data_IF_094050264088
#
_entry.id   IF_094050264088
#
_cell.length_a   1.000
_cell.length_b   1.000
_cell.length_c   1.000
_cell.angle_alpha   90.00
_cell.angle_beta   90.00
_cell.angle_gamma   90.00
#
_symmetry.space_group_name_H-M   'P 1'
#
loop_
_entity.id
_entity.type
_entity.pdbx_description
1 polymer ?
#
# COMPACT_ATOMS: atom_id res chain seq x y z
N UNK A 1 14.58 -9.93 10.17
CA UNK A 1 13.49 -10.38 8.34
C UNK A 1 12.77 -9.64 8.14
N UNK A 2 12.49 -9.74 6.82
CA UNK A 2 11.04 -9.21 6.63
C UNK A 2 9.67 -9.79 7.38
N UNK A 3 9.47 -11.42 7.87
CA UNK A 3 8.45 -11.65 8.29
C UNK A 3 8.99 -12.43 9.37
N UNK A 4 8.23 -12.67 10.61
CA UNK A 4 8.26 -13.77 11.74
C UNK A 4 8.04 -15.32 11.66
N UNK A 5 7.20 -15.56 10.60
CA UNK A 5 6.42 -16.73 10.82
C UNK A 5 6.84 -17.31 9.25
N UNK A 6 6.51 -18.41 8.97
CA UNK A 6 6.28 -19.53 7.63
C UNK A 6 5.62 -19.13 6.87
N UNK A 7 4.33 -18.90 7.52
CA UNK A 7 2.54 -18.69 6.95
C UNK A 7 2.93 -17.72 5.99
N UNK A 8 3.64 -17.22 6.38
CA UNK A 8 3.85 -15.70 5.23
C UNK A 8 4.83 -15.87 3.68
N UNK A 9 5.28 -17.10 3.69
CA UNK A 9 5.89 -18.09 2.57
C UNK A 9 4.60 -18.23 1.56
N UNK A 10 3.14 -18.89 1.83
CA UNK A 10 2.13 -19.28 1.80
C UNK A 10 1.46 -18.32 0.73
N UNK A 11 1.89 -16.52 0.92
CA UNK A 11 0.55 -15.67 0.69
C UNK A 11 1.18 -15.61 -0.67
N UNK A 12 -0.33 -15.30 -1.84
CA UNK A 12 0.17 -14.78 -3.08
C UNK A 12 -0.84 -13.60 -3.38
N UNK A 13 -0.67 -13.06 -4.24
CA UNK A 13 -1.10 -11.90 -4.84
C UNK A 13 -2.76 -12.04 -4.60
N UNK A 14 -3.02 -12.65 -5.18
CA UNK A 14 -4.65 -12.64 -4.71
C UNK A 14 -4.95 -12.32 -3.30
N UNK A 15 -4.58 -13.59 -2.24
CA UNK A 15 -4.41 -12.87 -1.04
C UNK A 15 -4.25 -11.83 -0.45
N UNK A 16 -3.35 -11.00 -1.13
CA UNK A 16 -3.31 -9.06 -0.75
C UNK A 16 -4.52 -8.78 -1.11
N UNK A 17 -4.69 -8.89 -2.26
CA UNK A 17 -5.99 -8.53 -3.13
C UNK A 17 -7.37 -8.38 -2.45
N UNK A 18 -7.25 -9.87 -1.94
CA UNK A 18 -8.81 -10.15 -0.67
C UNK A 18 -8.97 -10.34 0.47
N UNK A 19 -7.46 -9.44 0.97
CA UNK A 19 -7.59 -9.26 2.01
C UNK A 19 -7.55 -10.24 3.23
N UNK A 20 -6.88 -11.31 2.18
CA UNK A 20 -7.22 -12.92 2.68
C UNK A 20 -5.92 -13.16 3.40
N UNK A 21 -4.74 -12.41 3.44
CA UNK A 21 -3.03 -12.75 3.49
C UNK A 21 -2.67 -13.28 4.93
N UNK A 22 -3.66 -12.95 5.81
CA UNK A 22 -3.38 -12.82 7.31
C UNK A 22 -2.67 -11.97 7.83
N UNK A 23 -1.79 -10.53 6.99
CA UNK A 23 -1.35 -9.78 7.75
C UNK A 23 -2.42 -8.62 8.71
N UNK A 24 -1.42 -7.73 9.26
CA UNK A 24 -2.15 -6.87 10.03
C UNK A 24 -2.39 -5.50 9.12
N UNK A 25 -3.41 -4.70 9.58
CA UNK A 25 -4.01 -3.72 8.87
C UNK A 25 -2.33 -2.76 8.59
N UNK A 26 -1.64 -2.33 9.65
CA UNK A 26 -0.45 -1.68 10.32
C UNK A 26 0.31 -2.62 11.27
N UNK A 27 1.84 -2.17 10.82
CA UNK A 27 2.78 -2.38 12.03
C UNK A 27 2.59 -1.41 12.83
N UNK A 28 2.90 -1.46 13.88
CA UNK A 28 3.22 -0.27 15.41
C UNK A 28 4.53 0.23 15.08
N UNK A 29 5.51 -0.18 14.52
CA UNK A 29 6.69 -0.22 14.10
C UNK A 29 6.98 -0.35 12.67
N UNK A 30 7.86 0.52 12.13
CA UNK A 30 8.29 0.15 10.76
C UNK A 30 8.84 -1.20 10.22
N UNK A 31 10.29 -1.46 11.87
CA UNK A 31 11.09 -2.16 11.38
C UNK A 31 10.65 -3.43 12.27
N UNK A 32 9.19 -3.43 12.71
CA UNK A 32 9.01 -4.92 13.44
C UNK A 32 8.77 -5.85 12.31
N UNK A 33 8.93 -6.89 12.34
CA UNK A 33 8.92 -8.33 11.50
C UNK A 33 7.26 -8.39 11.68
N UNK A 34 6.74 -8.76 10.00
CA UNK A 34 5.40 -8.86 9.72
C UNK A 34 4.82 -10.79 10.39
N UNK A 35 3.87 -10.31 11.40
CA UNK A 35 3.20 -11.69 11.94
C UNK A 35 1.84 -11.93 11.16
N UNK A 36 1.30 -12.82 10.86
CA UNK A 36 0.73 -13.47 10.54
C UNK A 36 -0.57 -13.54 11.68
N UNK A 37 -1.93 -13.41 11.65
CA UNK A 37 -2.59 -13.65 12.66
C UNK A 37 -3.99 -14.87 12.32
N UNK A 38 -3.58 -15.42 11.24
CA UNK A 38 -3.94 -16.45 10.47
C UNK A 38 -3.27 -17.23 9.36
N UNK A 39 -3.53 -18.23 9.13
CA UNK A 39 -3.55 -18.78 7.91
C UNK A 39 -4.22 -18.31 6.48
N UNK A 40 -3.12 -17.48 5.34
CA UNK A 40 -3.77 -17.24 3.70
C UNK A 40 -4.48 -17.73 3.73
N UNK A 41 -5.48 -16.95 2.83
CA UNK A 41 -6.59 -17.67 2.30
C UNK A 41 -8.09 -18.41 3.37
N UNK A 42 -8.08 -17.96 4.66
CA UNK A 42 -8.87 -19.04 5.56
C UNK A 42 -10.03 -17.98 6.33
N UNK A 43 -8.89 -16.40 6.26
CA UNK A 43 -10.02 -15.45 7.18
C UNK A 43 -9.83 -14.31 5.63
N UNK A 44 -11.09 -13.48 6.15
CA UNK A 44 -10.78 -11.86 6.02
C UNK A 44 -10.61 -11.30 6.50
N UNK A 45 -8.84 -10.46 6.58
CA UNK A 45 -9.27 -8.88 7.43
C UNK A 45 -8.39 -8.03 6.45
N UNK A 46 -8.85 -7.19 6.67
CA UNK A 46 -8.56 -5.84 5.94
C UNK A 46 -7.08 -5.52 6.42
N UNK A 47 -6.17 -5.24 5.28
CA UNK A 47 -4.98 -5.40 5.74
C UNK A 47 -3.56 -4.30 4.50
N UNK A 48 -3.48 -2.94 5.26
CA UNK A 48 -2.78 -1.91 4.76
C UNK A 48 -0.98 -2.55 4.36
N UNK A 49 -0.53 -3.26 5.29
CA UNK A 49 0.76 -4.20 4.42
C UNK A 49 0.57 -5.14 3.96
N UNK A 50 -0.93 -5.64 3.33
CA UNK A 50 -0.73 -6.78 1.99
C UNK A 50 -0.75 -5.54 1.21
N UNK A 51 -0.90 -4.18 1.03
CA UNK A 51 -1.43 -3.48 0.05
C UNK A 51 0.09 -2.67 -0.38
N UNK A 52 0.64 -2.78 0.80
CA UNK A 52 2.28 -2.38 0.88
C UNK A 52 3.05 -3.22 0.27
N UNK A 53 3.00 -4.34 0.61
CA UNK A 53 3.36 -5.74 -0.42
C UNK A 53 2.99 -5.82 -1.10
N UNK A 54 2.16 -5.93 -1.94
CA UNK A 54 1.63 -5.73 -3.34
C UNK A 54 2.63 -4.75 -3.92
N UNK A 55 2.64 -3.34 -3.74
CA UNK A 55 3.29 -2.67 -4.35
C UNK A 55 4.60 -2.49 -4.50
N UNK A 56 5.34 -3.40 -3.67
CA UNK A 56 6.55 -3.84 -3.72
C UNK A 56 6.83 -5.01 -4.16
N UNK A 57 5.84 -6.00 -4.86
CA UNK A 57 5.95 -6.84 -5.58
C UNK A 57 5.73 -6.37 -7.19
N UNK A 58 4.67 -4.92 -7.62
CA UNK A 58 4.75 -4.57 -8.34
C UNK A 58 5.93 -4.16 -8.87
N UNK A 59 6.82 -3.39 -7.86
CA UNK A 59 7.89 -2.61 -8.11
C UNK A 59 9.00 -3.49 -8.59
N UNK A 60 9.40 -5.08 -8.10
CA UNK A 60 10.39 -5.66 -8.06
C UNK A 60 9.89 -6.88 -9.56
N UNK A 61 8.57 -6.89 -9.43
CA UNK A 61 8.18 -7.45 -11.15
C UNK A 61 8.39 -6.33 -12.10
N UNK A 62 8.05 -5.41 -12.27
CA UNK A 62 8.48 -4.48 -13.19
C UNK A 62 9.71 -3.84 -13.34
N UNK A 63 10.51 -3.25 -12.44
CA UNK A 63 11.83 -2.58 -12.34
C UNK A 63 11.10 -1.63 -12.32
N UNK A 64 10.43 -1.18 -12.38
CA UNK A 64 9.99 0.81 -11.62
C UNK A 64 9.38 0.69 -10.55
N UNK A 65 9.19 2.16 -10.18
CA UNK A 65 8.28 2.28 -8.71
C UNK A 65 7.47 2.37 -8.98
N UNK A 66 6.63 1.94 -8.07
CA UNK A 66 4.94 1.80 -8.01
C UNK A 66 4.57 3.11 -8.33
N UNK A 67 5.07 4.22 -8.28
CA UNK A 67 4.68 5.62 -8.55
C UNK A 67 4.45 6.10 -10.16
N UNK A 68 5.73 5.06 -11.39
CA UNK A 68 6.13 5.27 -12.29
C UNK A 68 5.34 4.25 -12.64
N UNK A 69 4.95 3.33 -12.53
CA UNK A 69 3.67 1.89 -13.08
C UNK A 69 2.50 2.76 -13.23
N UNK A 70 1.92 3.16 -11.65
CA UNK A 70 0.65 3.96 -12.15
C UNK A 70 0.25 5.39 -13.04
N UNK A 71 1.58 6.08 -13.10
CA UNK A 71 1.49 7.32 -13.90
C UNK A 71 1.25 6.56 -15.38
N UNK A 72 2.04 5.36 -15.72
CA UNK A 72 2.39 5.15 -16.95
C UNK A 72 1.44 3.92 -17.44
N UNK A 73 0.70 3.13 -16.55
CA UNK A 73 0.02 2.31 -16.75
C UNK A 73 -1.44 2.56 -16.84
N UNK A 74 -1.52 3.46 -15.93
CA UNK A 74 -3.24 4.06 -14.95
C UNK A 74 -3.39 5.57 -15.45
N UNK A 75 -2.54 6.35 -14.82
CA UNK A 75 -3.18 7.56 -15.00
C UNK A 75 -3.18 8.07 -16.38
N UNK A 76 -1.90 8.37 -17.23
CA UNK A 76 -1.73 8.73 -18.58
C UNK A 76 -2.68 8.44 -19.99
N UNK A 77 -2.68 6.98 -19.44
CA UNK A 77 -3.87 6.41 -20.48
C UNK A 77 -5.00 6.86 -20.22
N UNK A 78 -5.45 6.97 -19.25
CA UNK A 78 -6.74 7.27 -18.28
C UNK A 78 -7.32 9.23 -18.97
N UNK A 79 -6.37 9.86 -19.25
CA UNK A 79 -5.81 11.07 -19.36
C UNK A 79 -6.24 12.23 -17.81
N UNK A 80 -5.78 11.16 -17.14
CA UNK A 80 -5.91 11.72 -15.33
C UNK A 80 -4.50 12.82 -14.79
N UNK A 81 -4.71 13.59 -15.75
CA UNK A 81 -3.33 14.84 -15.60
C UNK A 81 -3.08 15.80 -13.93
N UNK A 82 -4.42 15.16 -13.82
CA UNK A 82 -4.37 16.02 -12.36
C UNK A 82 -4.32 14.64 -10.97
N UNK A 83 -3.86 14.15 -10.95
CA UNK A 83 -4.29 12.87 -10.36
C UNK A 83 -2.58 12.35 -10.55
N UNK A 84 -2.02 11.88 -8.92
CA UNK A 84 -0.31 11.13 -8.69
C UNK A 84 -0.92 10.56 -7.55
N UNK A 85 0.15 9.55 -7.78
CA UNK A 85 0.74 8.53 -7.06
C UNK A 85 1.29 8.95 -5.77
N UNK A 86 2.26 10.45 -6.05
CA UNK A 86 2.85 10.49 -4.59
C UNK A 86 2.96 12.28 -4.95
N UNK A 87 3.37 12.80 -3.68
CA UNK A 87 4.21 14.08 -4.19
C UNK A 87 5.29 14.29 -4.64
N UNK A 88 5.22 14.89 -5.87
CA UNK A 88 6.48 15.04 -7.06
C UNK A 88 7.15 16.37 -6.31
N UNK A 89 8.52 16.16 -5.30
CA UNK A 89 9.12 17.20 -4.95
C UNK A 89 8.88 18.02 -5.42
N UNK A 90 8.59 19.72 -5.08
CA UNK A 90 8.14 20.96 -5.86
C UNK A 90 7.59 21.20 -6.24
N UNK A 91 6.48 20.64 -6.12
CA UNK A 91 4.96 20.93 -6.85
C UNK A 91 4.04 20.41 -5.76
N UNK A 92 3.42 21.45 -4.99
CA UNK A 92 2.06 21.46 -4.41
C UNK A 92 1.06 21.57 -5.16
N UNK A 93 0.40 20.78 -5.61
CA UNK A 93 -0.89 20.91 -6.38
C UNK A 93 -1.63 21.33 -5.30
N UNK A 94 -2.44 21.67 -6.31
CA UNK A 94 -4.24 22.65 -5.22
C UNK A 94 -4.39 21.66 -4.33
N UNK A 95 -4.23 21.23 -3.11
CA UNK A 95 -4.85 20.47 -2.40
C UNK A 95 -5.82 21.42 -1.62
N UNK A 96 -6.83 20.33 -0.96
CA UNK A 96 -7.29 20.83 0.44
C UNK A 96 -6.72 20.87 1.93
N UNK A 97 -6.22 22.08 2.61
CA UNK A 97 -6.19 21.59 3.79
C UNK A 97 -7.04 20.16 4.35
N UNK A 98 -6.26 20.07 5.00
CA UNK A 98 -6.93 18.88 6.33
C UNK A 98 -7.35 19.58 7.06
N UNK A 99 -8.54 19.61 8.29
CA UNK A 99 -8.72 20.26 9.44
C UNK A 99 -9.36 19.03 10.04
N UNK A 100 -9.33 19.33 11.61
CA UNK A 100 -9.74 18.19 12.93
C UNK A 100 -11.18 18.71 13.13
N UNK A 101 -11.73 17.73 14.31
CA UNK A 101 -12.64 17.68 14.25
C UNK A 101 -13.62 18.82 14.56
N UNK A 102 -12.80 19.83 15.15
CA UNK A 102 -13.47 21.31 15.49
C UNK A 102 -12.90 22.48 14.66
N UNK A 103 -12.59 21.67 13.13
CA UNK A 103 -12.49 22.69 12.09
C UNK A 103 -11.44 23.23 12.28
N UNK A 104 -10.33 23.42 12.39
CA UNK A 104 -9.10 23.56 12.65
C UNK A 104 -8.00 23.64 11.75
N UNK A 105 -7.22 24.05 10.51
CA UNK A 105 -6.50 23.55 9.74
C UNK A 105 -5.43 22.60 10.53
N UNK A 106 -4.80 21.54 10.14
CA UNK A 106 -3.79 20.98 10.40
C UNK A 106 -2.73 21.17 9.22
N UNK A 107 -1.88 21.89 10.02
CA UNK A 107 -0.55 22.46 9.44
C UNK A 107 0.50 21.31 9.83
#
# INVERSE_FOLDING_TARGET
AFTADAATRSITPRHLLSHSSGLPNWRDEADEPLTSAFAPGTRFRYSGEGFVLLGRLVEAVSGQTAAQVVETRILRPAGMGRSTYGWARGTAPPVAWAHDGGGVVLV
#
